data_IF_612393922748
#
_entry.id   IF_612393922748
#
_cell.length_a   1.000
_cell.length_b   1.000
_cell.length_c   1.000
_cell.angle_alpha   90.00
_cell.angle_beta   90.00
_cell.angle_gamma   90.00
#
_symmetry.space_group_name_H-M   'P 1'
#
loop_
_entity.id
_entity.type
_entity.pdbx_description
1 polymer ?
#
# COMPACT_ATOMS: atom_id res chain seq x y z
N UNK A 1 -11.39 -3.31 14.98
CA UNK A 1 -10.57 -5.14 14.35
C UNK A 1 -9.55 -4.62 13.60
N UNK A 2 -8.15 -5.40 14.07
CA UNK A 2 -7.49 -5.62 13.19
C UNK A 2 -7.02 -5.89 12.08
N UNK A 3 -7.33 -5.73 10.94
CA UNK A 3 -7.54 -5.84 9.57
C UNK A 3 -5.71 -6.99 9.39
N UNK A 4 -6.32 -8.27 8.68
CA UNK A 4 -5.25 -9.00 8.89
C UNK A 4 -4.53 -8.94 7.14
N UNK A 5 -2.69 -9.17 7.27
CA UNK A 5 -1.90 -8.86 5.99
C UNK A 5 -2.52 -9.00 4.63
N UNK A 6 -3.55 -10.06 4.47
CA UNK A 6 -4.26 -10.32 3.47
C UNK A 6 -5.30 -9.52 3.31
N UNK A 7 -6.33 -8.74 3.86
CA UNK A 7 -7.17 -7.83 3.75
C UNK A 7 -6.69 -6.62 3.34
N UNK A 8 -5.16 -6.13 3.93
CA UNK A 8 -4.39 -4.91 3.86
C UNK A 8 -4.09 -5.39 3.06
N UNK A 9 -3.16 -6.32 2.28
CA UNK A 9 -2.82 -6.57 0.68
C UNK A 9 -3.97 -6.15 -0.17
N UNK A 10 -5.06 -7.41 -0.20
CA UNK A 10 -6.10 -6.74 -1.21
C UNK A 10 -6.83 -5.62 -1.25
N UNK A 11 -7.08 -5.04 0.36
CA UNK A 11 -7.30 -3.36 0.29
C UNK A 11 -6.38 -2.30 -0.53
N UNK A 12 -4.99 -2.74 -0.61
CA UNK A 12 -4.04 -1.44 -1.01
C UNK A 12 -4.10 -2.05 -1.98
N UNK A 13 -4.25 -3.53 -2.80
CA UNK A 13 -4.25 -4.02 -4.33
C UNK A 13 -5.23 -3.24 -5.14
N UNK A 14 -6.36 -3.12 -4.18
CA UNK A 14 -7.58 -2.16 -4.88
C UNK A 14 -7.31 -1.04 -5.42
N UNK A 15 -7.43 -0.54 -4.30
CA UNK A 15 -6.02 1.40 -4.41
C UNK A 15 -5.24 1.58 -5.30
N UNK A 16 -4.28 0.54 -5.46
CA UNK A 16 -3.76 0.39 -6.55
C UNK A 16 -4.07 0.69 -7.59
N UNK A 17 -4.85 -0.65 -7.72
CA UNK A 17 -5.32 -1.01 -9.38
C UNK A 17 -6.46 0.09 -9.87
N UNK A 18 -7.12 0.76 -8.79
CA UNK A 18 -8.12 2.09 -9.30
C UNK A 18 -7.22 3.27 -9.58
N UNK A 19 -6.08 3.60 -9.01
CA UNK A 19 -4.87 4.43 -9.23
C UNK A 19 -4.21 4.48 -10.59
N UNK A 20 -4.02 3.02 -10.59
CA UNK A 20 -2.96 2.78 -11.76
C UNK A 20 -3.57 2.09 -13.18
N UNK A 21 -4.55 1.70 -13.04
CA UNK A 21 -5.30 0.95 -14.02
C UNK A 21 -4.85 -0.78 -13.92
N UNK A 22 -3.71 -0.87 -13.13
CA UNK A 22 -3.11 -2.11 -12.78
C UNK A 22 -4.02 -3.24 -12.11
N UNK A 23 -4.13 -4.48 -12.58
CA UNK A 23 -5.20 -5.73 -11.83
C UNK A 23 -4.72 -5.88 -10.78
N UNK A 24 -5.64 -5.94 -9.55
CA UNK A 24 -5.22 -6.26 -8.02
C UNK A 24 -4.15 -7.21 -8.13
N UNK A 25 -4.45 -8.61 -8.97
CA UNK A 25 -3.86 -10.07 -8.72
C UNK A 25 -2.39 -9.84 -9.38
N UNK A 26 -2.02 -8.33 -9.87
CA UNK A 26 -0.54 -8.18 -10.38
C UNK A 26 0.14 -7.55 -9.07
N UNK A 27 -0.70 -7.12 -8.00
CA UNK A 27 -0.13 -5.95 -6.46
C UNK A 27 0.53 -6.74 -5.60
N UNK A 28 1.58 -8.01 -6.14
CA UNK A 28 2.18 -9.06 -5.39
C UNK A 28 3.07 -8.20 -3.77
N UNK A 29 3.23 -9.27 -3.07
CA UNK A 29 4.11 -8.18 -1.99
C UNK A 29 5.30 -8.39 -2.21
N UNK A 30 5.93 -8.79 -3.52
CA UNK A 30 7.60 -9.43 -4.25
C UNK A 30 7.53 -7.96 -4.90
N UNK A 31 6.88 -7.23 -5.05
CA UNK A 31 6.33 -6.22 -6.23
C UNK A 31 6.85 -4.69 -5.65
N UNK A 32 7.95 -4.44 -6.35
CA UNK A 32 7.89 -2.63 -6.32
C UNK A 32 6.79 -1.71 -6.66
N UNK A 33 6.46 -1.01 -5.83
CA UNK A 33 5.86 0.06 -5.81
C UNK A 33 5.99 0.71 -7.09
N UNK A 34 7.43 1.22 -6.91
CA UNK A 34 8.02 2.51 -8.12
C UNK A 34 8.95 1.45 -9.29
N UNK A 35 9.38 0.39 -9.27
CA UNK A 35 10.64 -0.80 -9.83
C UNK A 35 9.39 -1.46 -10.84
N UNK A 36 8.01 -1.95 -10.07
CA UNK A 36 7.72 -3.22 -11.00
C UNK A 36 6.17 -2.92 -11.49
N UNK A 37 5.55 -1.89 -10.32
CA UNK A 37 4.55 -1.57 -10.70
C UNK A 37 4.46 0.05 -11.55
N UNK A 38 5.30 0.29 -11.58
CA UNK A 38 5.48 2.21 -12.82
C UNK A 38 4.86 3.00 -11.75
N UNK A 39 4.77 3.08 -9.91
CA UNK A 39 3.93 3.78 -9.33
C UNK A 39 4.45 5.43 -9.27
N UNK A 40 4.27 6.37 -9.85
CA UNK A 40 4.34 7.41 -9.56
C UNK A 40 4.00 8.23 -8.24
N UNK A 41 5.47 8.77 -7.74
CA UNK A 41 5.79 9.28 -6.52
C UNK A 41 4.32 10.14 -6.06
N UNK A 42 3.42 10.47 -6.56
CA UNK A 42 2.38 11.65 -6.83
C UNK A 42 0.94 10.59 -6.84
N UNK A 43 1.21 9.19 -7.31
CA UNK A 43 0.34 8.42 -7.30
C UNK A 43 0.32 7.48 -5.54
N UNK A 44 1.63 7.38 -5.83
CA UNK A 44 2.37 6.88 -4.24
C UNK A 44 1.79 7.48 -2.78
N UNK A 45 1.50 8.91 -3.09
CA UNK A 45 1.13 9.50 -1.74
C UNK A 45 -0.05 9.31 -1.83
N UNK A 46 -1.29 9.74 -3.03
CA UNK A 46 -3.05 9.32 -3.06
C UNK A 46 -2.91 8.00 -2.28
N UNK A 47 -2.01 6.53 -2.85
CA UNK A 47 -2.67 4.97 -2.24
C UNK A 47 -2.00 5.48 -0.91
N UNK A 48 -1.11 6.18 -0.44
CA UNK A 48 -0.87 6.01 1.38
C UNK A 48 -1.90 6.65 1.98
N UNK A 49 -2.64 7.76 1.53
CA UNK A 49 -3.35 8.44 2.15
C UNK A 49 -4.93 8.02 1.86
N UNK A 50 -5.00 7.28 1.01
CA UNK A 50 -6.11 5.91 0.75
C UNK A 50 -6.18 4.96 1.64
N UNK A 51 -4.71 4.49 1.76
CA UNK A 51 -5.26 3.36 2.47
C UNK A 51 -4.67 3.88 4.13
N UNK A 52 -4.26 4.99 4.60
CA UNK A 52 -4.41 5.95 6.11
C UNK A 52 -6.05 5.65 6.11
N UNK A 53 -6.75 6.20 5.35
CA UNK A 53 -8.14 6.54 5.62
C UNK A 53 -8.87 5.05 5.63
N UNK A 54 -8.51 4.16 5.17
CA UNK A 54 -9.16 2.53 4.78
C UNK A 54 -8.90 2.04 6.11
N UNK A 55 -7.50 1.93 6.60
CA UNK A 55 -7.31 1.09 7.50
C UNK A 55 -7.21 1.70 9.03
N UNK A 56 -7.76 2.85 8.95
CA UNK A 56 -7.69 4.03 10.25
C UNK A 56 -5.59 4.03 10.87
N UNK A 57 -5.05 4.15 9.87
CA UNK A 57 -3.02 4.32 10.29
C UNK A 57 -2.79 5.67 9.90
N UNK A 58 -1.77 5.77 10.51
CA UNK A 58 -0.87 7.02 9.94
C UNK A 58 0.36 6.35 10.13
N UNK A 59 0.90 6.60 8.60
CA UNK A 59 1.89 6.51 8.08
C UNK A 59 2.87 7.81 7.45
N UNK A 60 4.06 8.08 8.40
CA UNK A 60 4.60 9.54 8.64
C UNK A 60 5.66 9.23 6.59
N UNK A 61 5.47 10.49 6.37
CA UNK A 61 6.05 10.39 5.14
C UNK A 61 7.53 9.82 4.60
N UNK A 62 8.77 10.29 5.61
CA UNK A 62 9.82 9.46 6.28
C UNK A 62 9.41 7.69 5.89
N UNK A 63 8.11 7.36 6.37
CA UNK A 63 8.27 5.57 6.21
C UNK A 63 7.40 5.35 4.86
N UNK A 64 7.00 6.10 3.96
CA UNK A 64 6.64 6.18 3.01
C UNK A 64 7.58 6.21 1.75
N UNK A 65 8.81 6.86 1.90
CA UNK A 65 9.45 6.87 1.60
C UNK A 65 10.81 4.97 1.62
N UNK A 66 10.28 4.67 2.66
CA UNK A 66 11.35 2.88 3.19
C UNK A 66 10.28 2.07 2.64
N UNK A 67 8.75 2.60 2.56
CA UNK A 67 7.45 1.74 1.92
C UNK A 67 8.33 1.13 0.44
N UNK A 68 9.23 0.48 -0.20
CA UNK A 68 9.57 0.22 -1.16
C UNK A 68 8.51 -1.00 -1.70
N UNK A 69 8.94 -1.98 -1.39
CA UNK A 69 7.43 -3.01 -1.96
C UNK A 69 6.02 -3.41 -0.66
N UNK A 70 5.36 -3.68 -1.74
CA UNK A 70 3.83 -4.31 -1.52
C UNK A 70 4.12 -4.38 0.31
N UNK A 71 4.69 -5.33 0.45
CA UNK A 71 5.20 -6.64 1.55
C UNK A 71 5.31 -5.54 2.58
N UNK A 72 6.31 -4.69 2.24
CA UNK A 72 6.91 -3.96 3.52
C UNK A 72 5.15 -2.98 3.81
N UNK A 73 4.75 -2.27 2.86
CA UNK A 73 3.25 -1.51 3.07
C UNK A 73 2.57 -2.10 4.21
N UNK A 74 2.20 -3.44 3.70
CA UNK A 74 1.05 -4.00 4.19
C UNK A 74 1.84 -4.62 5.46
N UNK A 75 3.23 -5.13 6.02
CA UNK A 75 3.91 -5.49 7.28
C UNK A 75 3.36 -4.34 8.13
N UNK A 76 3.70 -2.84 7.26
CA UNK A 76 3.96 -1.84 8.03
C UNK A 76 2.71 -1.51 9.00
N UNK A 77 1.46 -1.18 7.98
CA UNK A 77 0.33 -0.79 8.19
C UNK A 77 -0.45 -1.82 8.84
N UNK A 78 -0.04 -3.18 8.63
CA UNK A 78 -0.68 -4.04 10.18
C UNK A 78 0.22 -4.34 11.51
N UNK A 79 1.67 -3.38 11.36
CA UNK A 79 2.03 -3.38 12.55
C UNK A 79 1.37 -1.86 13.62
N UNK A 80 1.02 -0.82 12.52
CA UNK A 80 0.99 0.80 12.54
C UNK A 80 -0.72 0.27 13.34
N UNK A 81 -1.54 -0.45 12.68
CA UNK A 81 -3.26 -0.99 13.46
C UNK A 81 -3.02 -0.99 14.94
N UNK A 82 -3.20 -0.13 15.80
CA UNK A 82 -3.06 -0.38 17.44
C UNK A 82 -4.46 -0.22 17.91
#
# INVERSE_FOLDING_TARGET
MAYSEQEILAGLAEIVAEETGLPADSVLPEKSFTDDLDIDSLSMMTIVTLAEEKFDVTIPDDEVKNLTTVGDAVTYISGAQS
#
